data_IF_374492664620
#
_entry.id   IF_374492664620
#
_cell.length_a   1.000
_cell.length_b   1.000
_cell.length_c   1.000
_cell.angle_alpha   90.00
_cell.angle_beta   90.00
_cell.angle_gamma   90.00
#
_symmetry.space_group_name_H-M   'P 1'
#
loop_
_entity.id
_entity.type
_entity.pdbx_description
1 polymer ?
#
# COMPACT_ATOMS: atom_id res chain seq x y z
N UNK A 1 -7.90 -6.09 0.44
CA UNK A 1 -8.33 -7.27 1.45
C UNK A 1 -9.73 -6.77 1.59
N UNK A 2 -11.02 -7.99 0.89
CA UNK A 2 -12.72 -7.54 1.78
C UNK A 2 -12.60 -6.52 1.14
N UNK A 3 -13.93 -5.85 1.69
CA UNK A 3 -14.31 -4.58 1.26
C UNK A 3 -15.12 -3.94 2.51
N UNK A 4 -14.00 -2.89 3.07
CA UNK A 4 -13.75 -2.29 4.41
C UNK A 4 -14.36 -1.07 4.41
N UNK A 5 -14.87 -0.28 3.35
CA UNK A 5 -15.68 1.01 2.56
C UNK A 5 -15.54 2.05 3.36
N UNK A 6 -13.64 2.00 3.60
CA UNK A 6 -12.98 3.23 4.31
C UNK A 6 -13.33 3.44 5.45
N UNK A 7 -12.68 1.86 6.31
CA UNK A 7 -12.66 1.93 7.74
C UNK A 7 -11.48 1.00 7.72
N UNK A 8 -10.43 1.18 9.00
CA UNK A 8 -9.64 0.49 9.58
C UNK A 8 -9.47 -1.09 9.77
N UNK A 9 -9.58 -1.95 9.45
CA UNK A 9 -10.25 -3.31 10.19
C UNK A 9 -9.08 -4.32 10.26
N UNK A 10 -8.64 -4.86 11.34
CA UNK A 10 -7.18 -5.28 11.64
C UNK A 10 -7.87 -7.25 10.58
N UNK A 11 -8.89 -7.42 10.38
CA UNK A 11 -8.65 -8.87 9.45
C UNK A 11 -8.53 -8.37 8.13
N UNK A 12 -8.97 -6.90 7.69
CA UNK A 12 -8.48 -6.40 6.50
C UNK A 12 -6.95 -5.92 5.79
N UNK A 13 -6.53 -5.92 7.12
CA UNK A 13 -4.91 -5.03 6.91
C UNK A 13 -4.42 -6.24 6.37
N UNK A 14 -3.30 -5.49 5.22
CA UNK A 14 -2.16 -6.53 4.81
C UNK A 14 -1.00 -7.29 5.40
N UNK A 15 -0.73 -7.00 6.61
CA UNK A 15 0.10 -7.93 7.38
C UNK A 15 0.09 -9.33 7.50
N UNK A 16 -0.88 -9.95 7.18
CA UNK A 16 -0.90 -11.22 6.42
C UNK A 16 -0.81 -10.97 5.70
N UNK A 17 -0.61 -10.50 4.21
CA UNK A 17 -0.32 -10.90 2.83
C UNK A 17 0.97 -11.00 2.91
N UNK A 18 1.51 -9.53 3.53
CA UNK A 18 3.01 -9.24 4.07
C UNK A 18 3.62 -10.49 4.39
N UNK A 19 3.41 -10.61 5.51
CA UNK A 19 4.08 -12.27 6.17
C UNK A 19 4.70 -13.28 4.46
N UNK A 20 3.17 -13.59 4.15
CA UNK A 20 3.43 -14.48 2.96
C UNK A 20 4.08 -14.07 1.78
N UNK A 21 4.09 -12.90 1.72
CA UNK A 21 4.58 -12.33 0.30
C UNK A 21 6.13 -12.63 0.60
N UNK A 22 6.72 -12.02 1.74
CA UNK A 22 8.17 -12.11 2.41
C UNK A 22 8.75 -13.25 2.31
N UNK A 23 7.53 -14.53 3.05
CA UNK A 23 8.30 -15.96 2.80
C UNK A 23 8.57 -16.44 1.48
N UNK A 24 7.64 -16.00 -0.04
CA UNK A 24 8.22 -16.49 -0.42
C UNK A 24 8.95 -15.58 -2.34
N UNK A 25 9.29 -14.80 -1.76
CA UNK A 25 10.09 -13.70 -2.85
C UNK A 25 11.56 -13.33 -1.34
N UNK A 26 12.42 -13.99 -2.64
CA UNK A 26 13.68 -14.06 -2.44
C UNK A 26 14.21 -11.98 -2.45
N UNK A 27 13.49 -11.20 -1.94
CA UNK A 27 13.64 -9.66 -2.19
C UNK A 27 13.58 -8.79 -0.68
N UNK A 28 13.97 -8.12 -0.81
CA UNK A 28 13.78 -7.46 0.77
C UNK A 28 12.18 -6.43 0.24
N UNK A 29 11.24 -6.99 0.94
CA UNK A 29 10.33 -6.39 1.15
C UNK A 29 9.63 -5.51 2.37
N UNK A 30 9.05 -4.71 2.10
CA UNK A 30 8.66 -3.55 2.98
C UNK A 30 7.11 -3.29 3.33
N UNK A 31 6.78 -3.05 4.03
CA UNK A 31 5.45 -2.89 4.27
C UNK A 31 4.95 -1.80 4.80
N UNK A 32 4.09 -0.76 4.31
CA UNK A 32 3.49 0.59 4.89
C UNK A 32 2.35 0.46 5.91
N UNK A 33 2.54 1.01 6.61
CA UNK A 33 1.25 1.12 7.51
C UNK A 33 0.20 2.08 7.30
N UNK A 34 0.32 2.56 5.83
CA UNK A 34 -0.71 3.20 5.29
C UNK A 34 -1.08 3.04 3.96
N UNK A 35 -1.42 4.15 3.12
CA UNK A 35 -1.27 3.34 1.75
C UNK A 35 -0.97 5.13 0.33
N UNK A 36 -1.26 6.09 0.96
CA UNK A 36 -1.04 7.53 0.91
C UNK A 36 -0.70 8.14 1.46
N UNK A 37 -0.13 8.23 3.10
CA UNK A 37 0.38 8.68 3.97
C UNK A 37 1.52 9.10 3.73
N UNK A 38 2.23 9.88 5.00
CA UNK A 38 3.38 10.22 5.48
C UNK A 38 4.47 8.87 5.15
N UNK A 39 3.77 7.73 6.07
CA UNK A 39 4.55 6.70 6.15
C UNK A 39 5.09 5.81 4.40
N UNK A 40 4.24 5.61 3.79
CA UNK A 40 4.20 5.28 2.76
C UNK A 40 5.20 5.96 1.77
N UNK A 41 4.82 7.56 2.05
CA UNK A 41 5.73 8.41 1.09
C UNK A 41 7.35 8.23 1.77
N UNK A 42 7.84 8.25 2.70
CA UNK A 42 8.98 8.20 3.74
C UNK A 42 9.35 6.70 2.91
N UNK A 43 8.71 5.63 2.63
CA UNK A 43 9.27 4.63 2.72
C UNK A 43 9.61 4.48 1.06
N UNK A 44 8.45 4.82 0.23
CA UNK A 44 8.85 5.11 -1.20
C UNK A 44 10.15 6.01 -1.37
N UNK A 45 10.51 6.85 -1.10
CA UNK A 45 11.76 7.52 -1.13
C UNK A 45 12.51 6.51 -0.63
N UNK A 46 12.79 6.23 0.00
CA UNK A 46 14.14 5.23 0.71
C UNK A 46 13.54 3.88 0.09
N UNK A 47 13.03 3.56 -1.08
CA UNK A 47 13.08 2.18 -2.09
C UNK A 47 14.00 2.33 -2.18
N UNK A 48 14.78 1.42 -2.54
CA UNK A 48 16.47 0.71 -3.03
C UNK A 48 15.84 0.22 -4.22
N UNK A 49 16.44 -0.38 -5.08
CA UNK A 49 16.29 -1.18 -6.18
C UNK A 49 15.91 -2.42 -5.76
N UNK A 50 15.97 -3.12 -6.62
CA UNK A 50 15.18 -4.76 -6.31
C UNK A 50 14.46 -5.05 -4.84
N UNK A 51 13.63 -3.85 -4.40
CA UNK A 51 13.15 -3.68 -2.74
C UNK A 51 11.62 -3.58 -3.48
N UNK A 52 11.20 -4.36 -2.48
CA UNK A 52 9.86 -4.22 -3.10
C UNK A 52 8.48 -3.49 -1.75
N UNK A 53 8.20 -2.80 -1.70
CA UNK A 53 6.90 -1.99 -1.15
C UNK A 53 5.59 -2.36 -1.28
N UNK A 54 4.67 -3.16 -0.06
CA UNK A 54 3.76 -3.25 -0.47
C UNK A 54 2.89 -2.35 0.63
N UNK A 55 2.14 -1.81 -0.07
CA UNK A 55 1.04 -0.44 0.79
C UNK A 55 0.25 -1.38 1.60
N UNK A 56 -0.21 -0.73 2.56
CA UNK A 56 -1.39 -0.69 3.20
C UNK A 56 -2.62 -1.15 2.36
N UNK A 57 -4.12 -1.62 2.37
CA UNK A 57 -4.95 -2.02 1.93
C UNK A 57 -5.88 -0.65 1.78
N UNK A 58 -5.65 -0.62 0.39
CA UNK A 58 -6.41 1.36 -0.48
C UNK A 58 -7.88 1.24 -0.33
N UNK A 59 -8.80 0.30 0.36
CA UNK A 59 -9.72 0.58 0.58
C UNK A 59 -10.30 1.04 1.87
N UNK A 60 -9.05 1.17 2.69
CA UNK A 60 -9.23 1.82 4.01
C UNK A 60 -9.59 3.59 3.81
N UNK A 61 -9.46 3.66 2.43
CA UNK A 61 -9.55 5.15 2.11
C UNK A 61 -10.79 4.96 1.66
N UNK A 62 -11.92 5.95 2.02
CA UNK A 62 -13.34 5.63 1.16
C UNK A 62 -13.08 6.35 -0.39
N UNK A 63 -11.89 7.43 -0.77
CA UNK A 63 -11.84 7.62 -2.01
C UNK A 63 -11.42 6.44 -2.85
N UNK A 64 -10.95 5.60 -2.66
CA UNK A 64 -10.57 4.53 -3.70
C UNK A 64 -11.73 3.83 -4.31
N UNK A 65 -12.95 3.89 -3.48
CA UNK A 65 -14.04 2.80 -3.82
C UNK A 65 -14.94 3.91 -4.58
N UNK A 66 -14.59 5.69 -4.73
CA UNK A 66 -15.58 6.67 -5.07
C UNK A 66 -14.53 7.15 -6.60
N UNK A 67 -13.33 6.55 -7.26
CA UNK A 67 -12.30 6.63 -7.96
C UNK A 67 -12.25 8.54 -8.12
N UNK A 68 -11.64 8.67 -6.84
CA UNK A 68 -11.45 10.37 -6.42
C UNK A 68 -10.06 10.67 -6.94
N UNK A 69 -10.01 11.68 -7.80
CA UNK A 69 -9.16 11.49 -8.37
C UNK A 69 -7.58 12.29 -7.86
N UNK A 70 -7.92 12.94 -6.68
CA UNK A 70 -6.60 13.13 -5.80
C UNK A 70 -5.85 12.02 -5.05
N UNK A 71 -6.75 10.95 -4.64
CA UNK A 71 -6.42 10.17 -4.21
C UNK A 71 -5.39 9.34 -5.46
N UNK A 72 -6.25 8.88 -6.53
CA UNK A 72 -5.51 8.28 -7.93
C UNK A 72 -4.20 8.78 -7.80
N UNK A 73 -4.57 10.86 -8.17
CA UNK A 73 -2.96 11.31 -8.23
C UNK A 73 -2.03 11.14 -7.35
N UNK A 74 -2.01 10.84 -6.25
CA UNK A 74 -1.48 10.51 -5.22
C UNK A 74 -0.75 9.25 -5.30
N UNK A 75 -1.82 8.09 -5.64
CA UNK A 75 -1.01 6.67 -5.87
C UNK A 75 0.36 6.71 -7.07
N UNK A 76 -0.44 7.68 -8.27
CA UNK A 76 0.15 8.12 -9.14
C UNK A 76 1.74 8.56 -9.01
N UNK A 77 1.63 9.52 -8.12
CA UNK A 77 3.05 9.61 -7.94
C UNK A 77 4.22 8.68 -7.13
N UNK A 78 3.85 7.66 -6.83
CA UNK A 78 4.14 6.92 -6.72
C UNK A 78 5.47 6.20 -7.43
N UNK A 79 4.53 5.98 -8.85
CA UNK A 79 5.41 5.20 -9.35
C UNK A 79 5.63 6.02 -10.98
N UNK A 80 6.76 5.59 -11.66
CA UNK A 80 6.54 6.16 -13.07
C UNK A 80 5.89 5.37 -14.50
N UNK A 81 5.41 3.76 -14.03
CA UNK A 81 4.76 3.18 -14.88
C UNK A 81 3.57 2.50 -13.90
N UNK A 82 2.45 2.46 -14.50
CA UNK A 82 1.30 1.59 -13.66
C UNK A 82 0.98 0.31 -14.78
#
# INVERSE_FOLDING_TARGET
>A
MGRPKGQVLDEFKMERVYKRVRSILNANVKLSKDSIGRDSMDLIQGLKPKEILLLENLRFHKEEESNDLDFAKQLASFGELY
#
